data_IF_545808705112
#
_entry.id   IF_545808705112
#
_cell.length_a   1.000
_cell.length_b   1.000
_cell.length_c   1.000
_cell.angle_alpha   90.00
_cell.angle_beta   90.00
_cell.angle_gamma   90.00
#
_symmetry.space_group_name_H-M   'P 1'
#
loop_
_entity.id
_entity.type
_entity.pdbx_description
1 polymer ?
#
# COMPACT_ATOMS: atom_id res chain seq x y z
N UNK A 1 -23.01 -6.87 -5.94
CA UNK A 1 -22.65 -6.90 -5.24
C UNK A 1 -22.31 -5.06 -5.07
N UNK A 2 -22.10 -4.50 -4.04
CA UNK A 2 -21.92 -2.78 -4.13
C UNK A 2 -20.73 -2.91 -2.86
N UNK A 3 -19.66 -3.21 -3.97
CA UNK A 3 -18.30 -3.41 -2.98
C UNK A 3 -17.82 -1.67 -2.76
N UNK A 4 -17.60 -1.28 -1.62
CA UNK A 4 -16.91 -0.34 -1.11
C UNK A 4 -15.49 -0.12 -1.27
N UNK A 5 -14.71 0.37 -2.63
CA UNK A 5 -13.22 0.53 -2.69
C UNK A 5 -12.54 0.80 -1.51
N UNK A 6 -12.97 1.57 -0.06
CA UNK A 6 -12.50 1.42 0.64
C UNK A 6 -13.09 1.17 1.73
N UNK A 7 -12.01 0.31 2.80
CA UNK A 7 -12.33 -0.13 3.94
C UNK A 7 -11.63 0.01 5.14
N UNK A 8 -11.81 -0.07 6.43
CA UNK A 8 -11.34 0.71 7.24
C UNK A 8 -11.25 -0.36 8.63
N UNK A 9 -10.58 -1.36 8.28
CA UNK A 9 -10.56 -2.38 9.50
C UNK A 9 -10.05 -2.06 10.70
N UNK A 10 -9.50 -0.85 11.04
CA UNK A 10 -9.51 -0.15 12.53
C UNK A 10 -10.11 0.82 13.32
N UNK A 11 -11.19 1.22 12.34
CA UNK A 11 -12.35 2.06 12.81
C UNK A 11 -11.29 3.19 12.75
N UNK A 12 -9.96 3.79 12.57
CA UNK A 12 -9.56 5.21 12.86
C UNK A 12 -9.85 5.85 12.25
N UNK A 13 -9.38 7.64 12.04
CA UNK A 13 -9.68 8.52 10.91
C UNK A 13 -8.37 8.10 10.10
N UNK A 14 -8.74 8.99 8.95
CA UNK A 14 -7.33 8.33 8.05
C UNK A 14 -6.93 7.00 7.54
N UNK A 15 -7.33 5.96 8.21
CA UNK A 15 -6.82 4.56 7.92
C UNK A 15 -7.57 3.72 7.17
N UNK A 16 -8.19 4.48 6.30
CA UNK A 16 -8.76 3.57 5.07
C UNK A 16 -7.46 2.94 4.43
N UNK A 17 -8.01 1.46 3.83
CA UNK A 17 -7.20 0.76 3.06
C UNK A 17 -8.42 0.16 1.65
N UNK A 18 -7.60 -0.05 0.74
CA UNK A 18 -8.16 -0.82 -0.19
C UNK A 18 -8.96 -1.99 0.05
N UNK A 19 -10.15 -2.25 -0.05
CA UNK A 19 -10.81 -3.20 -0.03
C UNK A 19 -10.28 -4.79 -0.78
N UNK A 20 -9.82 -4.87 -1.53
CA UNK A 20 -8.75 -6.16 -2.10
C UNK A 20 -7.47 -5.95 -1.77
N UNK A 21 -6.81 -4.85 -1.17
CA UNK A 21 -5.68 -5.26 -0.34
C UNK A 21 -5.69 -5.93 1.45
N UNK A 22 -7.13 -5.79 1.30
CA UNK A 22 -7.38 -6.36 2.92
C UNK A 22 -7.50 -8.30 2.82
N UNK A 23 -8.60 -8.29 1.64
CA UNK A 23 -8.80 -9.60 0.76
C UNK A 23 -7.67 -10.49 0.44
N UNK A 24 -6.83 -9.62 -0.20
CA UNK A 24 -5.81 -10.34 -0.39
C UNK A 24 -5.05 -10.86 0.49
N UNK A 25 -4.46 -9.92 1.50
CA UNK A 25 -3.68 -10.12 3.14
C UNK A 25 -4.83 -11.20 3.72
N UNK A 26 -5.50 -11.25 3.94
CA UNK A 26 -6.67 -12.73 4.61
C UNK A 26 -6.07 -13.37 4.07
N UNK A 27 -6.65 -13.66 2.22
CA UNK A 27 -5.87 -14.85 1.17
C UNK A 27 -4.57 -15.61 2.03
N UNK A 28 -3.55 -14.51 1.77
CA UNK A 28 -1.84 -15.00 2.16
C UNK A 28 -2.22 -15.61 3.75
N UNK A 29 -2.56 -14.88 4.47
CA UNK A 29 -2.66 -16.04 5.85
C UNK A 29 -3.37 -17.53 5.57
N UNK A 30 -4.63 -17.49 5.35
CA UNK A 30 -5.67 -18.68 5.45
C UNK A 30 -5.33 -19.86 3.75
N UNK A 31 -4.24 -18.70 2.79
CA UNK A 31 -4.49 -19.51 1.49
C UNK A 31 -3.03 -20.16 1.46
N UNK A 32 -1.76 -19.53 1.49
CA UNK A 32 -0.71 -18.99 1.03
C UNK A 32 0.27 -19.60 2.69
N UNK A 33 0.22 -18.97 3.45
CA UNK A 33 0.95 -19.22 4.65
C UNK A 33 0.53 -20.61 6.01
N UNK A 34 -0.73 -20.79 6.00
CA UNK A 34 -1.51 -22.26 6.45
C UNK A 34 -2.76 -22.46 6.10
N UNK A 35 -2.59 -22.49 4.49
CA UNK A 35 -3.72 -23.60 3.76
C UNK A 35 -3.34 -24.47 3.40
N UNK A 36 -1.79 -25.14 3.96
CA UNK A 36 -1.26 -26.80 3.57
C UNK A 36 -1.53 -26.52 2.37
N UNK A 37 -0.54 -28.02 2.21
CA UNK A 37 -0.37 -28.25 0.88
C UNK A 37 -1.09 -29.36 0.39
N UNK A 38 -1.29 -29.42 -1.39
CA UNK A 38 -1.81 -30.88 -1.92
C UNK A 38 -3.00 -30.90 -1.44
N UNK A 39 -3.37 -32.89 -1.56
CA UNK A 39 -4.71 -32.52 -1.36
C UNK A 39 -5.47 -32.18 0.40
N UNK A 40 -4.55 -31.12 0.92
CA UNK A 40 -5.31 -30.86 2.86
C UNK A 40 -5.46 -29.39 2.44
N UNK A 41 -5.39 -29.01 0.94
CA UNK A 41 -6.28 -27.16 0.51
C UNK A 41 -7.88 -27.14 0.27
N UNK A 42 -8.64 -27.95 1.10
CA UNK A 42 -9.80 -28.03 0.88
C UNK A 42 -10.38 -26.96 1.78
N UNK A 43 -11.18 -26.00 0.67
CA UNK A 43 -12.68 -24.60 1.52
C UNK A 43 -12.71 -24.95 2.88
N UNK A 44 -13.55 -26.51 3.32
CA UNK A 44 -13.83 -26.78 4.28
C UNK A 44 -13.18 -26.58 5.47
N UNK A 45 -11.28 -27.02 5.00
CA UNK A 45 -10.50 -27.19 5.97
C UNK A 45 -9.85 -25.49 6.21
N UNK A 46 -9.67 -24.66 5.14
CA UNK A 46 -9.55 -23.46 5.05
C UNK A 46 -10.30 -22.56 6.56
N UNK A 47 -11.60 -22.84 6.10
CA UNK A 47 -12.25 -21.67 6.92
C UNK A 47 -12.54 -22.57 8.89
N UNK A 48 -12.46 -23.82 8.50
CA UNK A 48 -12.11 -24.55 10.05
C UNK A 48 -10.73 -24.17 10.67
N UNK A 49 -9.87 -23.77 10.14
CA UNK A 49 -8.60 -23.35 10.53
C UNK A 49 -8.81 -22.17 10.32
N UNK A 50 -9.36 -21.34 10.17
CA UNK A 50 -9.41 -19.27 10.34
C UNK A 50 -9.52 -19.43 11.62
N UNK A 51 -10.51 -19.61 12.21
CA UNK A 51 -9.92 -18.95 13.84
C UNK A 51 -8.69 -19.38 14.66
N UNK A 52 -7.93 -20.46 14.18
CA UNK A 52 -6.68 -20.76 14.93
C UNK A 52 -5.51 -19.68 13.84
N UNK A 53 -5.56 -19.33 12.69
CA UNK A 53 -4.62 -18.66 11.91
C UNK A 53 -4.89 -17.13 12.89
N UNK A 54 -5.80 -16.52 13.03
CA UNK A 54 -6.22 -15.30 13.55
C UNK A 54 -5.95 -15.63 15.44
N UNK A 55 -6.22 -16.30 16.06
CA UNK A 55 -5.54 -16.73 17.08
C UNK A 55 -3.89 -17.04 17.44
N UNK A 56 -3.25 -17.50 16.25
CA UNK A 56 -1.82 -17.59 15.71
C UNK A 56 -1.00 -16.14 15.56
N UNK A 57 -1.94 -15.18 14.61
CA UNK A 57 -1.77 -13.87 14.39
C UNK A 57 -1.77 -12.94 15.73
N UNK A 58 -2.84 -12.97 16.63
CA UNK A 58 -2.80 -12.85 17.98
C UNK A 58 -1.75 -12.37 18.57
N UNK A 59 -1.27 -14.08 18.83
CA UNK A 59 -0.08 -14.25 19.67
C UNK A 59 1.10 -13.77 19.13
N UNK A 60 1.81 -13.78 17.66
CA UNK A 60 2.30 -12.55 17.21
C UNK A 60 2.13 -11.46 17.50
N UNK A 61 1.27 -11.07 16.93
CA UNK A 61 0.95 -9.04 17.37
C UNK A 61 1.14 -8.89 18.55
N UNK A 62 1.24 -10.14 19.87
CA UNK A 62 0.76 -9.71 21.36
C UNK A 62 3.14 -9.49 21.59
N UNK A 63 3.75 -10.74 20.83
CA UNK A 63 4.90 -11.17 21.05
C UNK A 63 5.68 -9.47 20.24
N UNK A 64 5.14 -8.87 18.99
CA UNK A 64 5.50 -7.91 18.99
C UNK A 64 5.65 -6.80 19.32
N UNK A 65 4.71 -6.57 19.94
CA UNK A 65 4.40 -5.11 20.64
C UNK A 65 5.06 -5.23 22.21
N UNK A 66 5.30 -6.54 23.37
CA UNK A 66 5.97 -6.29 24.16
C UNK A 66 7.57 -6.11 24.35
N UNK A 67 7.48 -7.04 22.55
CA UNK A 67 9.46 -6.86 22.42
C UNK A 67 9.77 -5.63 21.44
N UNK A 68 8.58 -4.47 21.70
CA UNK A 68 9.06 -3.79 20.67
C UNK A 68 9.45 -3.48 19.08
N UNK A 69 9.08 -4.89 18.90
CA UNK A 69 9.18 -5.71 17.21
C UNK A 69 8.27 -4.46 16.68
N UNK A 70 8.41 -3.15 16.56
CA UNK A 70 6.86 -2.54 15.95
C UNK A 70 7.18 -2.73 14.22
N UNK A 71 6.93 -3.52 13.41
CA UNK A 71 6.23 -2.95 12.51
C UNK A 71 7.11 -3.87 11.69
N UNK A 72 7.76 -4.87 11.71
CA UNK A 72 8.66 -5.30 10.42
C UNK A 72 7.91 -6.30 9.73
N UNK A 73 6.89 -6.58 10.14
CA UNK A 73 6.35 -7.68 9.96
C UNK A 73 5.06 -6.94 8.76
N UNK A 74 4.31 -6.09 8.98
CA UNK A 74 3.38 -5.74 8.32
C UNK A 74 3.40 -4.39 7.69
N UNK A 75 4.21 -3.93 7.89
CA UNK A 75 4.45 -2.10 7.59
C UNK A 75 5.49 -1.91 6.92
N UNK A 76 5.19 -2.18 5.88
CA UNK A 76 6.37 -1.57 4.42
C UNK A 76 7.57 -0.14 5.23
N UNK A 77 8.42 -0.88 4.87
CA UNK A 77 8.98 0.68 5.34
C UNK A 77 9.14 1.88 4.31
N UNK A 78 9.13 3.00 4.56
CA UNK A 78 8.84 4.52 3.71
C UNK A 78 9.86 4.06 2.82
N UNK A 79 9.09 4.19 1.54
CA UNK A 79 9.63 3.66 0.06
C UNK A 79 11.35 4.70 0.63
N UNK A 80 12.13 3.88 0.17
CA UNK A 80 13.56 4.81 0.36
C UNK A 80 13.78 5.18 -1.22
N UNK A 81 13.54 6.39 -1.41
CA UNK A 81 13.42 7.07 -3.06
C UNK A 81 14.56 8.29 -3.23
N UNK A 82 15.52 7.64 -2.29
CA UNK A 82 17.20 8.46 -2.59
C UNK A 82 17.54 8.25 -3.88
N UNK A 83 17.74 7.02 -4.81
CA UNK A 83 17.68 6.79 -6.14
C UNK A 83 16.86 7.44 -6.85
N UNK A 84 15.55 7.45 -6.88
CA UNK A 84 14.53 8.02 -7.60
C UNK A 84 14.91 9.49 -7.29
N UNK A 85 14.97 10.09 -6.47
CA UNK A 85 15.09 11.95 -5.90
C UNK A 85 16.71 11.74 -7.54
N UNK A 86 17.71 11.06 -6.77
CA UNK A 86 19.25 11.60 -7.73
C UNK A 86 18.85 11.15 -9.44
N UNK A 87 18.23 10.28 -9.75
CA UNK A 87 17.82 9.95 -11.26
C UNK A 87 17.08 11.38 -11.73
N UNK A 88 15.91 11.85 -10.94
CA UNK A 88 14.78 12.95 -11.60
C UNK A 88 15.89 14.53 -11.03
N UNK A 89 17.33 14.47 -10.27
CA UNK A 89 17.57 15.42 -10.41
C UNK A 89 18.42 15.58 -11.47
N UNK A 90 19.15 14.79 -11.83
CA UNK A 90 20.01 14.97 -13.17
C UNK A 90 18.64 14.71 -14.30
N UNK A 91 17.49 13.99 -14.50
CA UNK A 91 17.04 14.60 -15.51
C UNK A 91 16.79 15.76 -15.54
N UNK A 92 16.62 16.54 -14.55
CA UNK A 92 15.83 18.28 -14.50
C UNK A 92 17.05 18.93 -14.58
N UNK A 93 18.50 18.47 -14.32
CA UNK A 93 19.83 19.28 -14.75
C UNK A 93 19.58 19.16 -16.49
N UNK A 94 19.66 18.45 -16.51
CA UNK A 94 19.62 17.68 -18.38
C UNK A 94 18.72 18.42 -18.88
N UNK A 95 17.68 18.31 -18.45
CA UNK A 95 16.63 19.05 -19.44
C UNK A 95 16.21 20.65 -19.46
N UNK A 96 16.88 20.85 -18.17
CA UNK A 96 16.42 22.49 -17.80
C UNK A 96 15.10 22.29 -17.34
N UNK A 97 14.17 22.07 -17.13
CA UNK A 97 12.88 21.70 -16.35
C UNK A 97 12.18 23.14 -15.95
N UNK A 98 13.10 23.34 -14.93
CA UNK A 98 12.85 25.04 -14.03
C UNK A 98 13.45 26.32 -14.84
N UNK A 99 14.37 26.11 -15.53
CA UNK A 99 14.93 27.50 -15.92
C UNK A 99 14.16 28.03 -17.09
N UNK A 100 13.49 29.27 -17.55
CA UNK A 100 13.06 29.46 -18.61
C UNK A 100 14.10 29.69 -20.10
N UNK A 101 13.58 28.80 -21.16
CA UNK A 101 14.67 28.54 -22.35
C UNK A 101 13.40 29.26 -23.19
N UNK A 102 14.41 30.72 -23.89
CA UNK A 102 13.36 31.37 -24.68
C UNK A 102 13.03 30.45 -26.23
N UNK A 103 12.23 30.57 -26.54
CA UNK A 103 12.15 29.66 -27.81
C UNK A 103 11.41 28.21 -27.48
N UNK A 104 11.09 27.57 -26.30
CA UNK A 104 10.82 26.55 -26.24
C UNK A 104 9.02 26.58 -25.76
N UNK A 105 8.16 26.08 -26.80
CA UNK A 105 7.29 25.83 -26.66
C UNK A 105 6.28 24.75 -25.90
N UNK A 106 5.52 24.87 -25.61
CA UNK A 106 4.00 24.49 -24.78
C UNK A 106 3.10 23.99 -25.53
N UNK A 107 2.93 22.50 -25.51
CA UNK A 107 2.00 21.60 -26.19
C UNK A 107 0.50 22.23 -25.94
N UNK A 108 0.21 22.92 -24.47
CA UNK A 108 -0.81 23.28 -24.45
C UNK A 108 -0.53 24.40 -23.27
N UNK A 109 -0.90 25.57 -23.15
CA UNK A 109 -1.24 27.09 -22.53
C UNK A 109 -2.13 26.40 -21.45
N UNK A 110 -1.66 26.37 -20.47
CA UNK A 110 -2.95 26.37 -19.40
C UNK A 110 -3.29 28.10 -19.15
N UNK A 111 -4.53 28.29 -19.25
CA UNK A 111 -4.99 29.79 -18.81
C UNK A 111 -4.97 29.61 -17.17
N UNK A 112 -4.50 31.03 -16.62
CA UNK A 112 -4.36 31.45 -15.41
C UNK A 112 -5.81 32.06 -14.73
N UNK A 113 -6.13 30.51 -14.02
CA UNK A 113 -7.71 30.96 -13.55
C UNK A 113 -7.81 31.84 -12.50
N UNK A 114 -6.57 32.10 -11.76
CA UNK A 114 -6.98 33.51 -10.65
C UNK A 114 -6.46 34.59 -11.26
N UNK A 115 -6.13 35.03 -12.66
CA UNK A 115 -5.78 36.37 -13.26
C UNK A 115 -7.67 36.32 -14.09
N UNK A 116 -7.84 35.29 -14.79
CA UNK A 116 -9.38 35.38 -15.10
C UNK A 116 -10.39 35.38 -14.58
N UNK A 117 -9.87 35.77 -13.10
CA UNK A 117 -10.96 36.10 -12.26
C UNK A 117 -11.84 34.96 -11.76
N UNK A 118 -11.69 33.91 -11.33
CA UNK A 118 -12.24 32.26 -10.33
C UNK A 118 -11.58 32.99 -9.19
#
# INVERSE_FOLDING_TARGET
VRYNLMVNPTGKEGHWRGADWVEEANNMFAKHDFGGNGVNFTKERVIEESPLVDIYRSCHHNIERNFHINGLTQRHAKPNLKLTFAVLAAYFKEHGLHTHQTGRQAAYTISDKIDDGI
#
